data_IF_450216082717
#
_entry.id   IF_450216082717
#
_cell.length_a   1.000
_cell.length_b   1.000
_cell.length_c   1.000
_cell.angle_alpha   90.00
_cell.angle_beta   90.00
_cell.angle_gamma   90.00
#
_symmetry.space_group_name_H-M   'P 1'
#
loop_
_entity.id
_entity.type
_entity.pdbx_description
1 polymer ?
#
# COMPACT_ATOMS: atom_id res chain seq x y z
N UNK A 1 1.29 -13.55 -18.85
CA UNK A 1 1.59 -13.24 -17.83
C UNK A 1 3.20 -12.66 -17.39
N UNK A 2 3.13 -11.55 -17.14
CA UNK A 2 4.24 -10.32 -16.74
C UNK A 2 5.28 -10.71 -15.95
N UNK A 3 6.26 -11.28 -16.44
CA UNK A 3 6.93 -11.37 -15.51
C UNK A 3 7.24 -10.70 -14.06
N UNK A 4 6.93 -9.28 -14.03
CA UNK A 4 7.73 -8.84 -12.69
C UNK A 4 5.95 -8.68 -11.83
N UNK A 5 4.38 -9.07 -12.20
CA UNK A 5 3.54 -9.32 -11.57
C UNK A 5 3.67 -10.66 -10.80
N UNK A 6 4.43 -11.74 -11.59
CA UNK A 6 4.63 -12.71 -10.48
C UNK A 6 5.36 -12.41 -9.46
N UNK A 7 6.67 -11.79 -9.34
CA UNK A 7 7.28 -11.56 -8.63
C UNK A 7 6.63 -10.28 -7.69
N UNK A 8 5.95 -9.81 -8.01
CA UNK A 8 5.06 -8.69 -6.66
C UNK A 8 4.32 -9.97 -6.00
N UNK A 9 3.54 -10.75 -6.57
CA UNK A 9 2.73 -11.42 -5.61
C UNK A 9 3.83 -12.62 -5.10
N UNK A 10 4.76 -13.06 -5.33
CA UNK A 10 5.20 -13.72 -4.44
C UNK A 10 5.90 -12.89 -3.54
N UNK A 11 6.70 -11.28 -3.90
CA UNK A 11 6.59 -10.65 -2.55
C UNK A 11 5.81 -10.48 -1.64
N UNK A 12 4.78 -10.53 -1.46
CA UNK A 12 2.99 -10.77 -1.44
C UNK A 12 3.57 -11.53 0.32
N UNK A 13 3.09 -12.91 -0.80
CA UNK A 13 3.22 -14.16 -0.03
C UNK A 13 4.41 -14.41 0.63
N UNK A 14 5.90 -13.67 0.36
CA UNK A 14 7.08 -13.58 1.52
C UNK A 14 6.53 -12.19 2.67
N UNK A 15 6.27 -11.36 2.29
CA UNK A 15 5.42 -10.72 3.37
C UNK A 15 4.34 -11.24 4.86
N UNK A 16 3.65 -11.95 4.23
CA UNK A 16 2.73 -12.58 5.30
C UNK A 16 3.81 -13.94 6.11
N UNK A 17 4.57 -14.35 5.28
CA UNK A 17 5.55 -15.75 5.52
C UNK A 17 6.03 -15.35 6.61
N UNK A 18 6.95 -13.98 6.30
CA UNK A 18 7.78 -13.40 6.92
C UNK A 18 7.09 -12.69 8.36
N UNK A 19 5.91 -12.17 8.42
CA UNK A 19 5.21 -11.67 9.62
C UNK A 19 4.86 -12.97 10.43
N UNK A 20 4.20 -14.18 9.96
CA UNK A 20 3.73 -14.89 10.59
C UNK A 20 4.43 -15.83 11.39
N UNK A 21 6.36 -16.00 10.60
CA UNK A 21 7.21 -16.26 11.69
C UNK A 21 8.09 -15.03 12.56
N UNK A 22 8.02 -14.22 11.98
CA UNK A 22 8.55 -13.39 13.03
C UNK A 22 7.59 -13.39 14.39
N UNK A 23 6.04 -13.02 13.84
CA UNK A 23 4.83 -13.24 15.26
C UNK A 23 4.96 -14.12 16.35
N UNK A 24 5.27 -15.42 15.34
CA UNK A 24 5.49 -16.47 16.48
C UNK A 24 6.66 -16.58 17.51
N UNK A 25 7.88 -15.89 17.02
CA UNK A 25 9.27 -15.51 17.60
C UNK A 25 9.05 -14.62 18.92
N UNK A 26 8.44 -13.15 18.49
CA UNK A 26 8.58 -12.34 18.86
C UNK A 26 7.41 -11.67 19.62
N UNK A 27 6.23 -12.10 19.01
CA UNK A 27 4.68 -11.58 19.39
C UNK A 27 4.30 -10.42 17.80
N UNK A 28 3.49 -10.46 17.50
CA UNK A 28 3.09 -9.18 16.25
C UNK A 28 3.41 -7.89 16.31
N UNK A 29 3.87 -7.42 17.69
CA UNK A 29 4.20 -6.13 17.63
C UNK A 29 5.84 -5.93 17.47
N UNK A 30 6.28 -6.80 17.86
CA UNK A 30 7.91 -6.92 17.37
C UNK A 30 8.06 -7.24 15.99
N UNK A 31 7.05 -8.40 15.43
CA UNK A 31 7.15 -8.43 14.26
C UNK A 31 6.53 -7.34 13.48
N UNK A 32 5.79 -6.59 13.57
CA UNK A 32 5.40 -5.38 12.39
C UNK A 32 6.87 -4.46 12.88
N UNK A 33 7.02 -4.11 13.61
CA UNK A 33 8.44 -3.01 14.08
C UNK A 33 9.25 -3.70 13.23
N UNK A 34 9.90 -5.38 13.42
CA UNK A 34 10.87 -5.65 12.40
C UNK A 34 10.45 -5.47 10.55
N UNK A 35 9.01 -5.62 10.43
CA UNK A 35 8.64 -5.21 9.00
C UNK A 35 8.85 -4.25 8.69
N UNK A 36 8.66 -3.09 9.35
CA UNK A 36 9.43 -1.77 9.03
C UNK A 36 10.43 -1.38 8.68
N UNK A 37 11.61 -2.50 9.12
CA UNK A 37 12.89 -2.19 8.60
C UNK A 37 13.48 -2.88 7.39
N UNK A 38 12.60 -4.14 6.99
CA UNK A 38 13.21 -4.61 6.21
C UNK A 38 12.63 -4.43 4.67
N UNK A 39 11.10 -3.77 4.68
CA UNK A 39 11.01 -3.20 3.49
C UNK A 39 10.88 -1.93 2.95
N UNK A 40 11.66 -0.76 3.72
CA UNK A 40 11.47 0.36 3.21
C UNK A 40 12.55 0.75 2.02
N UNK A 41 13.68 0.34 1.83
CA UNK A 41 13.93 0.32 0.81
C UNK A 41 13.55 0.74 -0.60
N UNK A 42 12.64 -0.95 -0.65
CA UNK A 42 12.37 -1.43 -2.57
C UNK A 42 10.97 -0.69 -2.26
N UNK A 43 10.14 -0.51 -0.75
CA UNK A 43 9.07 0.48 -1.00
C UNK A 43 9.04 1.55 -1.65
N UNK A 44 9.93 2.91 -1.07
CA UNK A 44 10.54 3.72 -1.09
C UNK A 44 10.72 3.98 -3.45
N UNK A 45 11.78 2.89 -3.62
CA UNK A 45 12.24 3.00 -4.82
C UNK A 45 10.84 2.82 -5.56
N UNK A 46 9.88 2.14 -5.37
CA UNK A 46 9.02 1.67 -6.02
C UNK A 46 7.65 2.98 -5.65
N UNK A 47 7.42 3.64 -5.24
CA UNK A 47 6.69 5.07 -4.85
C UNK A 47 7.23 6.19 -5.04
N UNK A 48 8.70 6.73 -5.37
CA UNK A 48 9.07 7.60 -5.42
C UNK A 48 8.89 8.43 -7.00
N UNK A 49 9.01 7.39 -7.36
CA UNK A 49 8.23 8.25 -9.72
C UNK A 49 7.28 8.67 -9.47
N UNK A 50 6.48 8.36 -8.81
CA UNK A 50 5.17 8.76 -8.53
C UNK A 50 4.85 9.67 -7.78
N UNK A 51 5.19 9.88 -6.64
CA UNK A 51 5.22 11.00 -6.02
C UNK A 51 5.98 12.65 -6.34
N UNK A 52 6.62 12.01 -7.26
CA UNK A 52 7.53 12.74 -8.02
C UNK A 52 7.29 13.85 -9.04
N UNK A 53 5.89 13.80 -9.85
CA UNK A 53 5.08 13.99 -10.35
C UNK A 53 4.58 15.38 -9.90
N UNK A 54 3.87 16.33 -10.86
CA UNK A 54 3.17 17.52 -10.71
C UNK A 54 1.90 17.28 -9.47
N UNK A 55 1.27 16.46 -9.82
CA UNK A 55 0.55 15.99 -9.07
C UNK A 55 0.09 14.64 -8.61
N UNK A 56 -0.17 14.42 -7.26
CA UNK A 56 -0.32 13.11 -6.74
C UNK A 56 -0.88 12.26 -7.26
N UNK A 57 -1.98 13.12 -7.92
CA UNK A 57 -3.41 11.94 -9.05
C UNK A 57 -2.63 11.88 -9.92
N UNK A 58 -1.76 12.83 -10.85
CA UNK A 58 -1.06 11.91 -11.73
C UNK A 58 0.01 11.05 -11.52
N UNK A 59 0.50 11.38 -10.54
CA UNK A 59 1.60 9.90 -10.27
C UNK A 59 1.26 8.80 -9.81
N UNK A 60 -0.01 8.95 -9.26
CA UNK A 60 -0.80 7.74 -8.82
C UNK A 60 -1.30 7.16 -9.92
N UNK A 61 -1.93 7.60 -11.06
CA UNK A 61 -2.80 7.29 -11.89
C UNK A 61 -1.52 6.31 -12.66
N UNK A 62 -0.47 6.22 -13.07
CA UNK A 62 0.44 5.64 -13.42
C UNK A 62 0.93 4.25 -13.58
N UNK A 63 0.42 3.88 -11.28
CA UNK A 63 0.42 3.09 -10.96
C UNK A 63 -0.85 2.02 -11.27
N UNK A 64 -1.95 2.33 -12.12
CA UNK A 64 -3.20 1.81 -12.66
C UNK A 64 -3.13 0.47 -13.27
N UNK A 65 -2.21 0.66 -14.31
CA UNK A 65 -1.75 -0.66 -14.83
C UNK A 65 -0.95 -1.56 -14.08
N UNK A 66 -0.22 -1.37 -13.19
CA UNK A 66 0.10 -2.66 -12.68
C UNK A 66 -0.71 -2.71 -11.56
N UNK A 67 -1.44 -2.17 -10.83
CA UNK A 67 -2.54 -2.52 -9.95
C UNK A 67 -3.88 -3.73 -10.27
N UNK A 68 -4.00 -2.89 -12.01
CA UNK A 68 -5.00 -3.97 -12.76
C UNK A 68 -4.17 -5.12 -12.74
N UNK A 69 -3.16 -5.29 -13.34
CA UNK A 69 -2.11 -6.63 -13.54
C UNK A 69 -1.78 -7.56 -12.16
N UNK A 70 -1.99 -7.15 -11.06
CA UNK A 70 -1.83 -8.26 -9.80
C UNK A 70 -3.44 -8.16 -9.04
N UNK A 71 -4.42 -7.46 -10.14
CA UNK A 71 -5.92 -8.24 -9.29
C UNK A 71 -6.61 -7.05 -8.42
N UNK A 72 -5.86 -5.78 -8.71
CA UNK A 72 -6.63 -4.40 -8.17
C UNK A 72 -7.33 -3.97 -8.67
N UNK A 73 -8.38 -3.74 -9.05
CA UNK A 73 -9.39 -2.39 -9.66
C UNK A 73 -8.95 -1.40 -8.62
N UNK A 74 -7.87 -0.65 -9.51
CA UNK A 74 -8.03 0.87 -8.94
C UNK A 74 -8.67 1.96 -9.87
N UNK A 75 -9.34 3.30 -8.68
CA UNK A 75 -9.43 4.36 -9.20
C UNK A 75 -8.77 5.21 -8.63
N UNK A 76 -8.00 6.02 -9.40
CA UNK A 76 -7.49 8.21 -8.64
C UNK A 76 -8.60 8.89 -9.26
N UNK A 77 -8.93 9.56 -7.91
CA UNK A 77 -9.48 11.01 -7.74
C UNK A 77 -8.70 11.90 -7.49
N UNK A 78 -8.43 12.82 -7.89
CA UNK A 78 -7.85 14.17 -7.45
C UNK A 78 -8.74 14.80 -6.77
N UNK A 79 -8.33 15.65 -5.55
CA UNK A 79 -9.28 16.20 -4.50
C UNK A 79 -7.88 17.37 -4.13
N UNK A 80 -7.16 17.97 -4.98
CA UNK A 80 -6.06 18.87 -4.97
C UNK A 80 -7.56 20.33 -4.88
N UNK A 81 -6.95 21.06 -3.53
CA UNK A 81 -7.80 22.11 -3.80
C UNK A 81 -6.90 22.91 -2.43
N UNK A 82 -7.31 24.59 -2.06
CA UNK A 82 -6.53 25.53 -1.24
C UNK A 82 -5.00 25.54 -0.91
N UNK A 83 -4.49 25.18 -2.10
CA UNK A 83 -3.03 25.01 -2.33
C UNK A 83 -2.11 23.54 -1.69
N UNK A 84 -3.18 22.80 -1.33
CA UNK A 84 -3.04 21.14 -1.42
C UNK A 84 -2.85 20.75 -2.44
N UNK A 85 -2.10 19.75 -3.12
CA UNK A 85 -2.13 18.30 -3.86
C UNK A 85 -2.73 17.44 -2.74
N UNK A 86 -3.63 16.81 -3.51
CA UNK A 86 -4.35 15.99 -2.64
C UNK A 86 -4.32 14.47 -3.77
N UNK A 87 -4.53 13.14 -3.84
CA UNK A 87 -5.11 12.35 -4.54
C UNK A 87 -6.03 11.03 -3.52
N UNK A 88 -7.30 11.05 -3.82
CA UNK A 88 -7.96 9.46 -3.85
C UNK A 88 -7.32 8.49 -4.58
N UNK A 89 -7.08 7.40 -3.94
CA UNK A 89 -6.50 5.73 -4.52
C UNK A 89 -7.60 5.00 -4.06
N UNK A 90 -8.37 4.61 -4.27
CA UNK A 90 -9.90 4.20 -4.45
C UNK A 90 -9.72 2.39 -5.24
N UNK A 91 -9.99 1.14 -4.22
CA UNK A 91 -9.36 -0.14 -4.67
C UNK A 91 -10.79 -0.67 -4.88
N UNK A 92 -11.48 -1.15 -5.67
CA UNK A 92 -12.81 -2.11 -5.54
C UNK A 92 -12.31 -3.30 -5.71
N UNK A 93 -11.13 -3.91 -5.77
CA UNK A 93 -10.97 -5.26 -5.52
C UNK A 93 -9.50 -5.47 -4.84
N UNK A 94 -9.21 -6.53 -3.77
CA UNK A 94 -8.35 -6.39 -3.33
C UNK A 94 -7.99 -8.23 -3.35
N UNK A 95 -6.81 -8.21 -3.95
CA UNK A 95 -6.56 -9.53 -4.17
C UNK A 95 -5.98 -9.99 -2.73
N UNK A 96 -5.79 -9.67 -1.89
CA UNK A 96 -4.54 -9.92 -0.45
C UNK A 96 -5.30 -10.69 0.71
N UNK A 97 -6.51 -10.39 0.37
CA UNK A 97 -7.66 -11.05 1.26
C UNK A 97 -7.99 -12.32 0.91
N UNK A 98 -7.64 -12.99 -0.39
CA UNK A 98 -7.61 -14.23 -0.48
C UNK A 98 -6.37 -14.79 -0.24
N UNK A 99 -4.91 -14.13 -0.29
CA UNK A 99 -4.00 -14.43 -0.29
C UNK A 99 -3.54 -15.02 1.77
N UNK A 100 -4.25 -13.39 2.60
CA UNK A 100 -3.78 -13.13 3.71
C UNK A 100 -4.33 -14.78 4.40
N UNK A 101 -5.91 -15.17 4.15
CA UNK A 101 -6.34 -16.45 5.00
C UNK A 101 -5.40 -17.63 4.59
N UNK A 102 -4.32 -18.04 3.45
CA UNK A 102 -4.16 -19.33 3.26
C UNK A 102 -2.66 -19.21 4.23
N UNK A 103 -2.62 -17.92 5.14
CA UNK A 103 -1.81 -17.65 5.94
C UNK A 103 -1.80 -17.82 7.62
N UNK A 104 -3.20 -17.88 7.52
CA UNK A 104 -4.26 -17.86 8.80
C UNK A 104 -4.78 -16.43 9.72
N UNK A 105 -4.45 -15.69 8.70
CA UNK A 105 -4.54 -13.91 8.95
C UNK A 105 -6.48 -13.86 8.51
N UNK A 106 -6.92 -13.45 9.76
CA UNK A 106 -8.32 -12.73 9.54
C UNK A 106 -8.61 -11.27 8.15
N UNK A 107 -7.26 -10.48 7.93
CA UNK A 107 -7.10 -9.44 7.48
C UNK A 107 -5.51 -9.68 6.90
N UNK A 108 -5.90 -8.74 5.64
CA UNK A 108 -4.09 -8.54 4.88
C UNK A 108 -3.30 -7.05 5.23
N UNK A 109 -4.43 -5.83 5.71
CA UNK A 109 -4.74 -4.57 5.98
C UNK A 109 -3.20 -3.79 6.89
N UNK A 110 -2.68 -4.62 8.08
CA UNK A 110 -1.90 -4.42 9.28
C UNK A 110 -0.35 -4.86 8.45
N UNK A 111 -0.36 -5.63 7.50
CA UNK A 111 0.60 -6.18 7.00
C UNK A 111 1.19 -5.98 5.67
N UNK A 112 0.47 -5.54 4.66
CA UNK A 112 0.20 -4.92 3.75
C UNK A 112 0.23 -3.24 3.62
N UNK A 113 -1.08 -2.87 4.05
CA UNK A 113 -1.27 -1.90 3.80
C UNK A 113 -0.60 -0.37 4.23
N UNK A 114 -0.99 -1.05 6.17
CA UNK A 114 -0.53 -0.08 7.01
C UNK A 114 0.61 0.17 6.93
N UNK A 115 1.89 -1.19 6.65
CA UNK A 115 3.21 -0.97 6.64
C UNK A 115 3.71 0.08 5.22
N UNK A 116 3.06 -0.17 4.19
CA UNK A 116 2.98 0.46 3.16
C UNK A 116 3.06 2.16 3.33
N UNK A 117 1.86 2.17 4.05
CA UNK A 117 1.83 3.82 4.65
C UNK A 117 2.65 4.41 6.06
N UNK A 118 2.98 3.45 6.30
CA UNK A 118 4.28 3.76 7.29
C UNK A 118 5.31 4.43 6.92
N UNK A 119 5.93 3.03 6.15
CA UNK A 119 6.99 3.54 5.28
C UNK A 119 6.81 4.84 4.18
N UNK A 120 5.63 5.34 3.74
CA UNK A 120 5.54 6.67 2.72
C UNK A 120 5.78 7.78 3.71
N UNK A 121 4.94 7.02 5.22
CA UNK A 121 5.32 8.73 5.90
C UNK A 121 6.50 8.92 6.78
N UNK A 122 7.62 7.60 6.69
CA UNK A 122 8.60 8.04 7.16
C UNK A 122 9.53 8.35 6.46
N UNK A 123 9.37 8.10 4.80
CA UNK A 123 10.73 8.59 3.71
C UNK A 123 10.22 9.57 3.20
N UNK A 124 9.09 10.29 3.35
CA UNK A 124 8.42 11.77 2.87
C UNK A 124 7.77 11.93 3.78
N UNK A 125 8.21 12.94 4.63
CA UNK A 125 7.39 13.63 6.12
C UNK A 125 6.88 15.06 5.70
N UNK A 126 6.82 15.29 3.86
CA UNK A 126 5.41 16.40 3.31
C UNK A 126 4.81 15.90 2.76
N UNK A 127 4.56 14.43 2.97
CA UNK A 127 3.16 13.72 2.34
C UNK A 127 2.69 13.19 3.65
N UNK A 128 1.57 13.70 3.88
CA UNK A 128 0.53 12.80 4.79
C UNK A 128 -0.48 11.76 4.04
N UNK A 129 -0.15 10.28 4.53
CA UNK A 129 -0.89 9.30 3.61
C UNK A 129 -1.26 8.36 4.72
N UNK A 130 -3.14 8.25 4.32
CA UNK A 130 -4.38 7.86 5.14
C UNK A 130 -4.76 6.56 4.93
N UNK A 131 -5.29 5.46 5.51
CA UNK A 131 -6.46 4.68 4.91
C UNK A 131 -7.68 5.48 5.54
N UNK A 132 -8.52 5.71 4.69
CA UNK A 132 -9.62 5.96 5.02
C UNK A 132 -10.78 5.06 5.55
N UNK A 133 -10.91 4.09 4.56
CA UNK A 133 -11.66 2.93 4.27
C UNK A 133 -10.60 1.37 4.10
N UNK A 134 -11.72 0.81 4.52
CA UNK A 134 -11.08 -0.58 3.85
C UNK A 134 -11.89 -2.26 4.14
N UNK A 135 -11.92 -2.74 2.99
CA UNK A 135 -12.93 -3.55 2.67
C UNK A 135 -12.91 -4.84 3.49
N UNK A 136 -11.73 -4.81 4.35
CA UNK A 136 -11.30 -5.97 5.37
C UNK A 136 -12.26 -5.57 6.79
N UNK A 137 -13.01 -4.44 6.85
CA UNK A 137 -13.69 -3.71 7.63
C UNK A 137 -15.32 -3.55 7.01
N UNK A 138 -15.54 -4.43 6.32
CA UNK A 138 -17.05 -4.23 5.75
C UNK A 138 -17.12 -3.27 4.75
N UNK A 139 -16.32 -2.33 4.25
CA UNK A 139 -16.31 -1.35 3.20
C UNK A 139 -16.41 -2.05 1.98
N UNK A 140 -17.46 -1.11 1.07
CA UNK A 140 -17.30 -1.40 0.03
C UNK A 140 -16.15 -1.62 -1.14
N UNK A 141 -15.45 -0.28 -0.26
CA UNK A 141 -13.87 -0.18 -1.53
C UNK A 141 -12.82 -0.16 -0.12
N UNK A 142 -11.83 -0.16 -1.01
CA UNK A 142 -10.32 0.14 0.55
C UNK A 142 -10.25 1.98 -0.50
N UNK A 143 -9.79 2.85 0.47
CA UNK A 143 -9.55 4.44 -0.04
C UNK A 143 -8.27 4.96 0.83
N UNK A 144 -7.31 4.80 0.30
CA UNK A 144 -6.19 5.91 0.45
C UNK A 144 -6.57 7.23 -0.10
N UNK A 145 -5.87 7.95 1.29
CA UNK A 145 -5.75 9.74 0.73
C UNK A 145 -3.95 9.73 0.77
N UNK A 146 -3.45 10.51 -0.04
CA UNK A 146 -2.70 11.06 0.10
C UNK A 146 -2.41 12.81 0.00
N UNK A 147 -1.75 13.34 0.66
CA UNK A 147 -2.00 15.24 0.82
C UNK A 147 -0.75 15.34 0.98
N UNK A 148 0.13 16.29 -0.03
CA UNK A 148 0.66 17.31 0.43
C UNK A 148 0.75 18.49 0.37
N UNK A 149 1.48 19.75 0.88
CA UNK A 149 1.37 21.27 0.45
C UNK A 149 1.87 21.36 -1.20
N UNK A 150 1.47 22.24 -2.05
CA UNK A 150 1.60 22.83 -3.37
C UNK A 150 3.11 23.99 -3.05
N UNK A 151 4.27 23.60 -3.28
CA UNK A 151 5.23 24.32 -3.46
C UNK A 151 5.09 25.75 -3.91
#
# INVERSE_FOLDING_TARGET
>A
MNIHNTSFLAVTHQKFDVYKKLSEQSGPEQAWVQMLRYYPDEQIKRMMPFLDKSSLAEGFALGIPFLKSIGIGAVVVDISNNGIDGALEIHKQCPYMKISKKYGFAEPCHIICEIEMEIIRRAFPGIKAEIISRKAYDSSVCVFKYERRVR
#
